data_IF_050800196443
#
_entry.id   IF_050800196443
#
_cell.length_a   1.000
_cell.length_b   1.000
_cell.length_c   1.000
_cell.angle_alpha   90.00
_cell.angle_beta   90.00
_cell.angle_gamma   90.00
#
_symmetry.space_group_name_H-M   'P 1'
#
loop_
_entity.id
_entity.type
_entity.pdbx_description
1 polymer ?
#
# COMPACT_ATOMS: atom_id res chain seq x y z
N UNK A 1 1.69 3.44 23.13
CA UNK A 1 1.82 4.13 22.17
C UNK A 1 2.85 3.54 21.29
N UNK A 2 2.04 2.51 20.44
CA UNK A 2 2.94 1.88 19.20
C UNK A 2 3.82 2.91 18.59
N UNK A 3 5.14 2.04 18.49
CA UNK A 3 6.10 2.73 17.43
C UNK A 3 5.30 2.65 16.30
N UNK A 4 6.10 3.55 15.00
CA UNK A 4 5.97 4.04 13.98
C UNK A 4 5.65 2.81 12.76
N UNK A 5 6.84 1.87 13.35
CA UNK A 5 7.30 0.60 12.60
C UNK A 5 6.09 -0.72 12.79
N UNK A 6 5.79 -0.31 13.88
CA UNK A 6 5.02 -1.65 14.85
C UNK A 6 3.59 -1.19 14.17
N UNK A 7 3.14 -0.15 13.72
CA UNK A 7 1.80 0.56 13.22
C UNK A 7 1.76 0.17 12.01
N UNK A 8 2.75 0.63 10.67
CA UNK A 8 2.73 0.10 9.48
C UNK A 8 3.03 -1.51 9.22
N UNK A 9 3.72 -2.17 10.27
CA UNK A 9 3.59 -3.90 10.21
C UNK A 9 1.93 -4.10 10.58
N UNK A 10 1.77 -3.73 11.50
CA UNK A 10 -0.16 -4.20 11.79
C UNK A 10 -0.77 -3.85 10.46
N UNK A 11 -0.71 -2.38 9.89
CA UNK A 11 -1.42 -1.80 9.03
C UNK A 11 -1.01 -3.23 7.41
N UNK A 12 -0.23 -3.03 7.16
CA UNK A 12 0.40 -4.51 5.89
C UNK A 12 -0.02 -5.63 6.52
N UNK A 13 -0.71 -6.20 7.56
CA UNK A 13 -1.10 -7.45 7.35
C UNK A 13 -2.71 -7.52 7.82
N UNK A 14 -3.02 -6.69 8.21
CA UNK A 14 -4.85 -5.79 8.09
C UNK A 14 -4.85 -6.33 6.64
N UNK A 15 -4.34 -6.09 5.68
CA UNK A 15 -4.63 -6.16 4.36
C UNK A 15 -5.13 -7.46 4.01
N UNK A 16 -4.48 -8.40 4.04
CA UNK A 16 -4.90 -9.93 4.19
C UNK A 16 -3.70 -10.79 3.53
N UNK A 17 -3.59 -12.19 4.38
CA UNK A 17 -2.80 -12.94 3.91
C UNK A 17 -2.89 -13.47 2.16
N UNK A 18 -3.41 -13.03 1.37
CA UNK A 18 -3.23 -13.32 0.15
C UNK A 18 -3.79 -12.25 -0.93
N UNK A 19 -3.58 -12.03 -2.24
CA UNK A 19 -3.69 -11.20 -3.13
C UNK A 19 -5.39 -10.57 -3.39
N UNK A 20 -5.70 -11.53 -3.14
CA UNK A 20 -7.21 -11.65 -3.49
C UNK A 20 -7.49 -10.69 -2.12
N UNK A 21 -7.19 -11.44 -0.96
CA UNK A 21 -8.03 -10.57 0.23
C UNK A 21 -7.36 -9.26 0.26
N UNK A 22 -6.16 -8.75 -0.06
CA UNK A 22 -5.76 -7.72 0.29
C UNK A 22 -6.79 -6.89 -0.92
N UNK A 23 -6.89 -7.56 -2.66
CA UNK A 23 -7.25 -6.66 -3.11
C UNK A 23 -9.00 -6.36 -2.95
N UNK A 24 -9.95 -7.06 -2.15
CA UNK A 24 -10.98 -7.09 -1.44
C UNK A 24 -11.15 -6.02 -0.31
N UNK A 25 -10.04 -5.97 0.46
CA UNK A 25 -9.60 -4.89 1.47
C UNK A 25 -9.73 -3.55 0.69
N UNK A 26 -8.59 -3.81 -0.34
CA UNK A 26 -8.37 -2.79 -0.86
C UNK A 26 -9.46 -1.60 -2.16
N UNK A 27 -10.45 -2.46 -2.00
CA UNK A 27 -11.69 -2.52 -3.38
C UNK A 27 -12.49 -1.97 -2.00
N UNK A 28 -12.84 -2.54 -0.58
CA UNK A 28 -13.91 -1.94 0.14
C UNK A 28 -13.16 -0.74 1.32
N UNK A 29 -12.30 -0.54 0.75
CA UNK A 29 -11.52 1.09 1.27
C UNK A 29 -11.34 1.97 0.75
N UNK A 30 -11.81 1.71 -1.09
CA UNK A 30 -12.16 3.00 -2.03
C UNK A 30 -10.42 3.20 -2.20
N UNK A 31 -8.98 2.47 -1.81
CA UNK A 31 -8.14 3.07 -2.11
C UNK A 31 -7.65 2.17 -3.30
N UNK A 32 -7.74 2.97 -4.49
CA UNK A 32 -7.23 3.25 -6.19
C UNK A 32 -5.74 3.45 -6.40
N UNK A 33 -4.89 3.23 -7.41
CA UNK A 33 -4.08 3.53 -7.51
C UNK A 33 -3.43 3.60 -9.39
N UNK A 34 -2.60 3.66 -9.73
CA UNK A 34 -1.36 2.98 -11.10
C UNK A 34 -0.23 2.33 -10.96
N UNK A 35 -0.92 1.10 -11.96
CA UNK A 35 0.00 0.22 -12.06
C UNK A 35 1.22 0.62 -12.01
N UNK A 36 2.62 0.21 -11.93
CA UNK A 36 3.79 0.15 -11.91
C UNK A 36 4.09 1.49 -11.13
N UNK A 37 3.27 2.17 -10.93
CA UNK A 37 3.81 3.46 -9.98
C UNK A 37 4.07 3.14 -8.05
N UNK A 38 5.21 2.92 -7.76
CA UNK A 38 5.43 2.60 -6.20
C UNK A 38 4.86 3.65 -5.24
N UNK A 39 4.36 4.86 -5.73
CA UNK A 39 4.07 5.70 -4.78
C UNK A 39 2.49 5.94 -5.00
N UNK A 40 1.77 5.35 -5.82
CA UNK A 40 0.53 5.73 -6.35
C UNK A 40 -0.13 4.56 -6.67
N UNK A 41 0.34 3.25 -5.84
CA UNK A 41 0.24 1.53 -5.44
C UNK A 41 -1.17 1.81 -4.88
N UNK A 42 -2.16 1.17 -4.62
CA UNK A 42 -3.13 1.25 -3.74
C UNK A 42 -2.75 0.67 -2.29
N UNK A 43 -1.66 -0.31 -2.39
CA UNK A 43 -1.32 -0.34 -0.70
C UNK A 43 -0.76 1.28 -0.41
N UNK A 44 -0.12 1.93 -1.13
CA UNK A 44 0.79 2.81 -0.91
C UNK A 44 -0.01 4.61 -0.29
N UNK A 45 -1.43 4.25 -0.88
CA UNK A 45 -2.17 5.03 -0.80
C UNK A 45 -3.05 4.68 0.19
N UNK A 46 -3.51 3.41 0.82
CA UNK A 46 -3.70 2.46 2.17
C UNK A 46 -2.78 3.29 3.01
N UNK A 47 -1.46 3.21 3.00
CA UNK A 47 -0.29 2.96 4.10
C UNK A 47 -0.37 4.73 4.44
N UNK A 48 -0.91 5.55 3.49
CA UNK A 48 -0.73 6.87 3.71
C UNK A 48 -1.83 7.01 4.67
N UNK A 49 -2.92 6.92 4.63
CA UNK A 49 -4.27 7.14 5.28
C UNK A 49 -4.60 6.26 6.78
N UNK A 50 -3.72 5.23 6.61
CA UNK A 50 -3.85 4.37 7.80
C UNK A 50 -2.33 4.85 8.91
N UNK A 51 -1.37 5.02 8.31
CA UNK A 51 -0.26 5.14 9.11
C UNK A 51 -0.42 6.66 9.59
N UNK A 52 -0.67 6.80 11.03
CA UNK A 52 -0.59 8.72 11.27
C UNK A 52 0.83 9.15 11.21
N UNK A 53 0.62 10.58 10.69
CA UNK A 53 2.14 11.09 11.16
C UNK A 53 2.94 10.74 9.87
N UNK A 54 1.89 10.69 8.84
CA UNK A 54 2.66 9.92 7.20
C UNK A 54 2.15 11.26 6.24
N UNK A 55 3.26 11.27 5.23
CA UNK A 55 3.43 12.74 4.19
C UNK A 55 2.92 11.74 2.67
N UNK A 56 3.70 10.41 3.09
CA UNK A 56 3.40 9.53 1.47
C UNK A 56 3.68 8.19 2.08
N UNK A 57 3.25 7.48 1.20
CA UNK A 57 4.60 5.86 0.66
C UNK A 57 4.95 5.75 -0.17
N UNK A 58 5.82 4.42 -0.63
CA UNK A 58 5.96 4.03 -1.89
C UNK A 58 6.08 2.34 -1.35
N UNK A 59 5.54 1.70 -2.14
CA UNK A 59 5.45 0.15 -2.30
C UNK A 59 6.48 -0.28 -2.80
N UNK A 60 7.04 -1.85 -3.02
CA UNK A 60 7.41 -2.66 -3.80
C UNK A 60 6.99 -3.98 -3.40
N UNK A 61 6.94 -5.18 -4.09
CA UNK A 61 6.70 -6.23 -3.72
C UNK A 61 8.14 -7.38 -2.75
N UNK A 62 9.15 -6.31 -2.65
CA UNK A 62 10.21 -6.61 -1.78
C UNK A 62 10.00 -5.79 -0.07
N UNK A 63 9.06 -4.46 -0.31
CA UNK A 63 9.42 -3.46 0.88
C UNK A 63 8.05 -2.72 0.63
N UNK A 64 8.02 -1.80 1.82
CA UNK A 64 7.10 -0.73 1.97
C UNK A 64 8.19 0.66 2.66
N UNK A 65 8.22 1.94 2.39
CA UNK A 65 8.53 2.67 3.04
C UNK A 65 7.26 3.73 2.95
N UNK A 66 7.38 4.11 4.29
CA UNK A 66 6.13 5.37 4.62
C UNK A 66 7.61 6.74 5.08
N UNK A 67 7.10 7.93 4.50
CA UNK A 67 7.76 9.23 4.90
C UNK A 67 6.64 9.89 5.51
N UNK A 68 7.01 10.48 6.98
CA UNK A 68 6.52 11.25 7.80
C UNK A 68 6.94 12.82 7.66
N UNK A 69 5.77 13.14 8.16
CA UNK A 69 6.45 14.86 8.45
C UNK A 69 7.40 15.47 8.46
N UNK A 70 8.18 14.63 10.15
CA UNK A 70 8.82 15.01 10.48
C UNK A 70 10.35 15.04 9.71
N UNK A 71 10.41 14.40 8.40
CA UNK A 71 11.61 13.88 7.55
C UNK A 71 11.98 12.12 7.69
N UNK A 72 11.54 12.10 8.70
CA UNK A 72 12.17 10.34 8.95
C UNK A 72 11.16 9.51 7.89
N UNK A 73 12.01 8.38 7.33
CA UNK A 73 11.39 7.06 7.06
C UNK A 73 10.98 5.78 8.06
N UNK A 74 10.22 5.63 7.73
CA UNK A 74 9.72 4.16 8.04
C UNK A 74 10.09 3.18 7.08
N UNK A 75 10.59 1.82 6.96
CA UNK A 75 10.55 0.89 6.24
C UNK A 75 10.71 -0.57 6.89
N UNK A 76 10.03 -1.30 5.89
CA UNK A 76 9.71 -2.63 6.25
C UNK A 76 10.10 -3.82 4.82
N UNK A 77 9.95 -5.03 5.78
CA UNK A 77 10.04 -6.28 4.57
C UNK A 77 8.34 -6.25 4.29
N UNK A 78 7.65 -6.44 3.06
CA UNK A 78 6.59 -6.80 2.68
C UNK A 78 6.26 -7.91 2.61
N UNK A 79 5.29 -7.80 3.39
CA UNK A 79 4.44 -9.39 3.69
C UNK A 79 4.11 -10.35 2.73
N UNK A 80 3.74 -11.37 2.45
CA UNK A 80 3.60 -12.39 1.27
C UNK A 80 2.49 -11.99 0.74
N UNK A 81 1.20 -11.80 0.81
CA UNK A 81 -0.17 -11.56 0.45
C UNK A 81 0.21 -10.03 -0.42
N UNK A 82 0.19 -9.06 0.12
CA UNK A 82 0.56 -7.54 0.08
C UNK A 82 2.00 -7.31 -1.26
N UNK A 83 2.93 -8.23 -1.20
CA UNK A 83 3.55 -8.72 -2.43
C UNK A 83 3.25 -9.18 -3.33
N UNK A 84 2.33 -10.32 -2.97
CA UNK A 84 1.62 -11.29 -4.56
C UNK A 84 1.03 -10.29 -5.21
N UNK A 85 -0.16 -9.39 -4.17
CA UNK A 85 -0.83 -8.51 -4.77
C UNK A 85 -0.32 -7.12 -5.71
N UNK A 86 0.86 -6.55 -5.27
CA UNK A 86 1.24 -5.63 -6.50
C UNK A 86 2.01 -6.28 -7.55
N UNK A 87 2.50 -7.58 -7.19
CA UNK A 87 2.91 -8.00 -8.92
C UNK A 87 2.05 -7.98 -9.48
N UNK A 88 0.66 -8.82 -9.01
CA UNK A 88 -0.65 -8.86 -9.84
C UNK A 88 -1.03 -7.76 -10.84
N UNK A 89 -0.82 -6.85 -9.64
CA UNK A 89 -1.58 -5.29 -9.81
C UNK A 89 -0.99 -4.96 -11.09
N UNK A 90 0.21 -4.73 -11.28
CA UNK A 90 1.10 -4.38 -12.16
C UNK A 90 0.57 -5.32 -13.46
N UNK A 91 0.93 -6.29 -13.47
CA UNK A 91 0.43 -7.50 -14.25
C UNK A 91 -1.42 -7.13 -15.01
N UNK A 92 -2.00 -6.12 -14.25
CA UNK A 92 -3.12 -6.05 -14.74
C UNK A 92 -4.14 -6.93 -14.21
N UNK A 93 -4.30 -8.00 -13.26
CA UNK A 93 -5.29 -8.80 -12.28
C UNK A 93 -6.03 -8.27 -11.72
N UNK A 94 -5.95 -6.73 -11.68
CA UNK A 94 -6.79 -6.24 -11.03
C UNK A 94 -7.30 -4.91 -11.07
N UNK A 95 -8.01 -4.89 -12.58
CA UNK A 95 -8.96 -3.58 -13.08
C UNK A 95 -9.37 -2.71 -12.04
N UNK A 96 -10.20 -3.25 -11.47
CA UNK A 96 -11.04 -2.73 -10.73
C UNK A 96 -10.46 -1.75 -9.54
N UNK A 97 -9.31 -1.96 -9.12
CA UNK A 97 -8.32 -0.64 -8.56
C UNK A 97 -7.84 -0.23 -8.84
N UNK A 98 -7.48 0.54 -10.52
CA UNK A 98 -7.36 0.97 -11.19
C UNK A 98 -7.91 2.41 -11.42
N UNK A 99 -6.97 3.26 -10.39
CA UNK A 99 -7.41 4.90 -10.70
C UNK A 99 -7.51 4.92 -12.34
N UNK A 100 -8.62 5.62 -12.61
CA UNK A 100 -8.76 6.57 -14.10
C UNK A 100 -9.23 8.11 -13.97
N UNK A 101 -8.42 8.07 -12.93
CA UNK A 101 -8.21 9.92 -12.71
C UNK A 101 -7.84 10.65 -13.80
N UNK A 102 -7.90 11.43 -14.75
CA UNK A 102 -7.02 12.10 -15.75
C UNK A 102 -6.09 12.93 -14.90
N UNK A 103 -4.79 12.96 -15.35
CA UNK A 103 -4.04 14.06 -14.54
C UNK A 103 -4.25 14.75 -15.31
N UNK A 104 -4.95 16.47 -13.93
CA UNK A 104 -5.06 17.42 -14.61
C UNK A 104 -3.83 18.41 -14.84
#
# INVERSE_FOLDING_TARGET
MFSRHLRMIIALHALGPTAEDVAETLDNGGWRGIPGDAGACPIANYLTEAVPDTRGAAVSASGATVFHHDGRATETVMPIGPAAFITRFDDGEFPYLVDHSEPE
#
